data_IF_181894365022
#
_entry.id   IF_181894365022
#
_cell.length_a   1.000
_cell.length_b   1.000
_cell.length_c   1.000
_cell.angle_alpha   90.00
_cell.angle_beta   90.00
_cell.angle_gamma   90.00
#
_symmetry.space_group_name_H-M   'P 1'
#
loop_
_entity.id
_entity.type
_entity.pdbx_description
1 polymer ?
#
# COMPACT_ATOMS: atom_id res chain seq x y z
N UNK A 1 -86.15 -5.08 -26.60
CA UNK A 1 -86.68 -3.89 -27.51
C UNK A 1 -87.08 -2.58 -26.24
N UNK A 2 -86.14 -1.53 -26.47
CA UNK A 2 -86.15 -0.51 -26.69
C UNK A 2 -87.27 0.44 -26.17
N UNK A 3 -87.03 1.72 -24.74
CA UNK A 3 -85.94 2.58 -25.90
C UNK A 3 -85.81 3.76 -25.07
N UNK A 4 -84.63 4.99 -24.93
CA UNK A 4 -84.84 5.98 -24.30
C UNK A 4 -84.52 6.07 -22.68
N UNK A 5 -83.52 7.01 -22.30
CA UNK A 5 -83.11 8.48 -23.09
C UNK A 5 -81.69 8.83 -22.14
N UNK A 6 -80.70 8.97 -22.98
CA UNK A 6 -79.06 9.17 -22.79
C UNK A 6 -79.36 10.73 -22.51
N UNK A 7 -79.24 11.57 -21.57
CA UNK A 7 -78.63 13.35 -21.39
C UNK A 7 -77.27 13.14 -21.19
N UNK A 8 -76.45 14.12 -22.18
CA UNK A 8 -75.33 14.38 -21.71
C UNK A 8 -74.94 14.84 -20.07
N UNK A 9 -74.15 14.03 -19.59
CA UNK A 9 -73.61 15.11 -18.08
C UNK A 9 -72.13 15.44 -18.59
N UNK A 10 -72.48 16.72 -18.95
CA UNK A 10 -71.55 18.03 -18.66
C UNK A 10 -71.27 17.62 -17.44
N UNK A 11 -69.64 16.74 -17.44
CA UNK A 11 -69.15 16.84 -16.05
C UNK A 11 -68.04 18.52 -16.40
N UNK A 12 -68.89 19.66 -16.41
CA UNK A 12 -68.29 20.64 -16.07
C UNK A 12 -66.97 20.50 -15.04
N UNK A 13 -65.69 20.44 -15.77
CA UNK A 13 -64.95 21.00 -14.31
C UNK A 13 -64.54 22.26 -14.61
N UNK A 14 -65.25 23.18 -13.87
CA UNK A 14 -64.79 24.28 -13.72
C UNK A 14 -63.62 24.11 -12.39
N UNK A 15 -62.69 24.96 -12.27
CA UNK A 15 -61.80 25.08 -11.29
C UNK A 15 -62.45 25.93 -10.36
N UNK A 16 -63.02 25.60 -9.28
CA UNK A 16 -63.14 26.49 -8.15
C UNK A 16 -62.01 27.09 -7.48
N UNK A 17 -61.93 28.42 -8.44
CA UNK A 17 -60.98 29.77 -7.70
C UNK A 17 -62.12 30.75 -7.11
N UNK A 18 -62.37 30.56 -6.05
CA UNK A 18 -62.91 31.13 -4.75
C UNK A 18 -61.60 32.05 -4.73
N UNK A 19 -62.69 33.72 -4.77
CA UNK A 19 -61.19 35.03 -4.26
C UNK A 19 -60.51 34.45 -2.74
N UNK A 20 -61.20 33.67 -1.78
CA UNK A 20 -60.50 33.14 -0.68
C UNK A 20 -59.26 32.01 -0.87
N UNK A 21 -59.67 31.38 -1.83
CA UNK A 21 -58.71 30.10 -2.20
C UNK A 21 -57.24 30.78 -2.36
N UNK A 22 -57.08 31.98 -3.05
CA UNK A 22 -56.11 32.93 -3.65
C UNK A 22 -55.48 33.58 -2.63
N UNK A 23 -55.75 33.71 -1.71
CA UNK A 23 -55.60 34.75 -0.10
C UNK A 23 -54.60 33.82 0.70
N UNK A 24 -55.33 32.21 1.02
CA UNK A 24 -54.78 31.38 1.55
C UNK A 24 -53.66 30.76 1.10
N UNK A 25 -53.58 30.58 -0.22
CA UNK A 25 -52.27 30.48 -1.05
C UNK A 25 -50.99 30.85 -1.02
N UNK A 26 -51.69 32.06 -1.00
CA UNK A 26 -50.40 33.41 -1.03
C UNK A 26 -49.87 33.10 0.77
N UNK A 27 -50.64 33.37 1.60
CA UNK A 27 -50.04 33.25 2.86
C UNK A 27 -49.22 32.12 3.13
N UNK A 28 -49.55 30.58 2.60
CA UNK A 28 -49.26 29.90 2.63
C UNK A 28 -47.56 29.85 1.78
N UNK A 29 -47.84 30.40 0.91
CA UNK A 29 -46.34 30.72 0.07
C UNK A 29 -45.35 31.22 0.44
N UNK A 30 -46.05 32.32 1.32
CA UNK A 30 -44.82 33.22 2.07
C UNK A 30 -44.69 32.86 3.17
N UNK A 31 -45.16 32.02 3.34
CA UNK A 31 -44.78 31.04 4.44
C UNK A 31 -43.64 29.85 4.67
N UNK A 32 -44.10 29.20 3.63
CA UNK A 32 -42.85 28.29 3.05
C UNK A 32 -41.45 29.32 2.56
N UNK A 33 -41.53 30.84 1.54
CA UNK A 33 -40.38 31.45 1.66
C UNK A 33 -39.94 31.96 2.96
N UNK A 34 -40.13 32.02 4.07
CA UNK A 34 -39.75 32.75 5.40
C UNK A 34 -39.05 30.92 5.90
N UNK A 35 -40.23 29.85 5.76
CA UNK A 35 -39.60 28.62 6.44
C UNK A 35 -38.16 28.25 5.50
N UNK A 36 -38.08 28.31 4.18
CA UNK A 36 -37.10 28.07 3.39
C UNK A 36 -35.65 29.36 3.67
N UNK A 37 -36.22 30.41 3.69
CA UNK A 37 -34.84 31.22 4.06
C UNK A 37 -34.19 31.23 5.29
N UNK A 38 -35.27 30.66 6.85
CA UNK A 38 -34.74 30.10 7.87
C UNK A 38 -33.54 29.18 7.86
N UNK A 39 -34.08 27.79 6.97
CA UNK A 39 -33.49 26.78 6.90
C UNK A 39 -32.04 26.98 6.45
N UNK A 40 -32.02 27.79 5.15
CA UNK A 40 -30.94 28.06 3.98
C UNK A 40 -30.23 28.85 5.01
N UNK A 41 -30.44 29.76 5.71
CA UNK A 41 -29.24 30.83 6.85
C UNK A 41 -28.77 29.40 7.62
N UNK A 42 -29.65 28.61 8.69
CA UNK A 42 -29.35 27.53 9.46
C UNK A 42 -28.19 27.05 9.12
N UNK A 43 -28.69 26.39 7.97
CA UNK A 43 -27.70 25.85 7.04
C UNK A 43 -26.29 26.25 6.88
N UNK A 44 -26.01 27.65 6.23
CA UNK A 44 -24.78 28.32 6.02
C UNK A 44 -24.03 28.46 7.03
N UNK A 45 -24.38 28.64 8.59
CA UNK A 45 -24.14 28.91 9.70
C UNK A 45 -23.67 27.78 9.74
N UNK A 46 -23.89 26.77 9.68
CA UNK A 46 -23.61 25.17 10.28
C UNK A 46 -22.28 24.91 9.16
N UNK A 47 -22.25 25.20 8.11
CA UNK A 47 -21.23 25.11 7.45
C UNK A 47 -20.11 25.94 6.84
N UNK A 48 -20.30 27.57 7.43
CA UNK A 48 -19.34 28.21 7.83
C UNK A 48 -18.69 28.00 9.80
N UNK A 49 -19.12 27.17 10.22
CA UNK A 49 -19.03 26.46 11.30
C UNK A 49 -17.69 25.53 11.28
N UNK A 50 -18.81 24.48 10.17
CA UNK A 50 -17.73 23.47 9.38
C UNK A 50 -16.24 23.72 9.29
N UNK A 51 -16.79 24.92 8.17
CA UNK A 51 -15.09 25.21 7.77
C UNK A 51 -14.14 26.08 8.68
N UNK A 52 -14.67 26.70 9.45
CA UNK A 52 -13.91 27.37 10.78
C UNK A 52 -13.18 26.36 11.20
N UNK A 53 -13.62 25.13 12.12
CA UNK A 53 -13.02 23.91 12.46
C UNK A 53 -12.17 23.20 11.59
N UNK A 54 -12.57 22.64 10.47
CA UNK A 54 -11.92 22.45 9.26
C UNK A 54 -10.38 22.99 8.75
N UNK A 55 -10.32 24.53 9.31
CA UNK A 55 -9.27 25.13 9.17
C UNK A 55 -8.75 25.48 10.32
N UNK A 56 -9.38 25.36 11.00
CA UNK A 56 -8.67 25.10 12.42
C UNK A 56 -7.74 24.19 12.80
N UNK A 57 -8.58 23.20 12.09
CA UNK A 57 -7.73 21.63 12.63
C UNK A 57 -6.28 21.55 11.70
N UNK A 58 -6.79 22.06 10.00
CA UNK A 58 -5.71 22.24 8.88
C UNK A 58 -4.34 23.12 9.83
N UNK A 59 -4.67 23.61 9.90
CA UNK A 59 -3.69 24.53 10.84
C UNK A 59 -3.18 24.60 11.98
N UNK A 60 -3.57 23.03 12.71
CA UNK A 60 -3.25 23.08 13.90
C UNK A 60 -2.56 21.76 13.85
N UNK A 61 -2.62 21.12 12.50
CA UNK A 61 -1.94 19.90 11.69
C UNK A 61 -0.67 20.27 11.13
N UNK A 62 -1.01 21.70 10.13
CA UNK A 62 -0.06 22.23 9.65
C UNK A 62 0.91 22.38 10.79
N UNK A 63 0.92 23.20 11.98
CA UNK A 63 1.59 23.54 13.17
C UNK A 63 2.29 22.42 13.76
N UNK A 64 1.70 21.36 13.76
CA UNK A 64 2.45 19.94 14.27
C UNK A 64 3.06 19.69 13.32
N UNK A 65 3.26 19.93 12.18
CA UNK A 65 3.91 19.22 11.17
C UNK A 65 4.52 20.73 10.98
N UNK A 66 4.85 22.03 11.35
CA UNK A 66 5.37 23.44 11.38
C UNK A 66 6.39 23.51 10.47
N UNK A 67 5.24 23.68 9.22
CA UNK A 67 6.68 24.79 8.42
C UNK A 67 7.56 24.25 7.26
N UNK A 68 7.45 24.35 5.78
CA UNK A 68 8.07 24.52 4.66
C UNK A 68 9.17 23.70 4.72
N UNK A 69 9.45 22.73 3.56
CA UNK A 69 10.77 22.16 2.99
C UNK A 69 11.18 21.10 3.05
N UNK A 70 10.65 20.24 4.17
CA UNK A 70 10.89 19.15 4.25
C UNK A 70 10.03 18.23 4.69
N UNK A 71 9.58 17.49 3.79
CA UNK A 71 8.37 15.81 4.09
C UNK A 71 9.32 15.24 5.33
N UNK A 72 8.77 15.40 6.27
CA UNK A 72 9.56 14.20 7.27
C UNK A 72 9.64 13.09 7.12
N UNK A 73 8.82 12.35 5.82
CA UNK A 73 8.72 11.17 5.37
C UNK A 73 9.89 10.88 4.91
N UNK A 74 10.18 12.02 3.66
CA UNK A 74 11.31 11.58 2.74
C UNK A 74 12.97 11.78 3.78
N UNK A 75 13.11 12.93 4.87
CA UNK A 75 14.16 12.11 5.65
C UNK A 75 14.02 11.37 6.41
N UNK A 76 13.38 11.18 6.57
CA UNK A 76 13.08 9.87 7.42
C UNK A 76 13.27 8.65 6.70
N UNK A 77 12.43 8.27 5.52
CA UNK A 77 13.18 7.49 4.20
C UNK A 77 14.58 6.93 4.22
N UNK A 78 15.39 8.91 4.16
CA UNK A 78 16.18 8.72 3.35
C UNK A 78 17.18 8.31 4.68
N UNK A 79 17.16 8.64 5.96
CA UNK A 79 17.87 8.44 6.95
C UNK A 79 17.68 6.78 7.02
N UNK A 80 16.79 6.26 6.42
CA UNK A 80 16.76 4.73 6.85
C UNK A 80 17.82 3.78 5.79
N UNK A 81 17.23 4.92 4.71
CA UNK A 81 17.92 4.36 3.50
C UNK A 81 19.26 4.28 3.41
N UNK A 82 20.15 5.13 4.03
CA UNK A 82 21.56 5.17 4.99
C UNK A 82 21.69 4.26 5.77
N UNK A 83 21.00 4.36 6.25
CA UNK A 83 21.19 2.89 7.69
C UNK A 83 20.91 2.21 7.28
N UNK A 84 20.50 1.65 5.88
CA UNK A 84 20.53 0.35 5.63
C UNK A 84 21.43 0.14 4.52
N UNK A 85 21.72 1.02 3.32
CA UNK A 85 23.42 1.06 2.94
C UNK A 85 24.54 0.93 3.64
N UNK A 86 24.92 1.42 5.20
CA UNK A 86 26.06 1.16 5.36
C UNK A 86 25.43 -0.50 6.45
N UNK A 87 24.56 -1.17 6.79
CA UNK A 87 24.59 -2.15 7.19
C UNK A 87 24.79 -3.06 5.77
N UNK A 88 24.55 -2.74 5.16
CA UNK A 88 24.86 -4.14 3.71
C UNK A 88 26.22 -3.96 3.56
N UNK A 89 26.99 -2.76 3.23
CA UNK A 89 28.58 -2.45 3.52
C UNK A 89 29.02 -2.74 4.86
N UNK A 90 28.53 -3.09 5.54
CA UNK A 90 28.79 -3.79 6.86
C UNK A 90 29.03 -5.43 7.03
N UNK A 91 27.75 -6.18 5.97
CA UNK A 91 27.70 -7.14 6.33
C UNK A 91 29.19 -7.90 4.83
N UNK A 92 29.77 -8.32 5.50
CA UNK A 92 30.92 -9.08 4.98
C UNK A 92 30.09 -9.91 3.37
N UNK A 93 30.31 -9.45 2.43
CA UNK A 93 29.99 -9.90 1.19
C UNK A 93 30.69 -11.28 1.00
N UNK A 94 29.80 -12.24 0.87
CA UNK A 94 29.73 -13.70 0.68
C UNK A 94 31.07 -13.34 0.06
N UNK A 95 31.95 -14.05 0.88
CA UNK A 95 33.40 -14.28 0.21
C UNK A 95 33.62 -14.50 -0.53
N UNK A 96 34.53 -13.79 -1.76
CA UNK A 96 35.05 -14.67 -3.67
C UNK A 96 35.10 -15.71 -2.80
N UNK A 97 34.70 -17.17 -3.31
CA UNK A 97 34.81 -18.37 -2.98
C UNK A 97 36.47 -18.72 -3.41
N UNK A 98 37.27 -19.15 -2.09
CA UNK A 98 38.62 -19.56 -2.25
C UNK A 98 38.87 -19.66 -3.45
N UNK A 99 39.75 -19.69 -4.19
CA UNK A 99 40.05 -20.03 -6.08
C UNK A 99 40.21 -21.34 -5.70
N UNK A 100 40.94 -21.65 -5.03
CA UNK A 100 41.55 -23.58 -4.91
C UNK A 100 40.22 -24.45 -5.18
N UNK A 101 39.08 -23.84 -4.05
CA UNK A 101 38.09 -24.40 -4.08
C UNK A 101 36.79 -24.38 -6.29
N UNK A 102 37.27 -23.62 -6.09
CA UNK A 102 36.81 -22.45 -7.54
C UNK A 102 37.18 -23.73 -8.59
N UNK A 103 38.70 -23.46 -8.84
CA UNK A 103 39.71 -24.61 -9.54
C UNK A 103 39.12 -26.46 -9.56
N UNK A 104 38.95 -26.34 -8.28
CA UNK A 104 39.08 -28.00 -7.83
C UNK A 104 37.25 -28.51 -8.35
N UNK A 105 36.34 -27.73 -8.10
CA UNK A 105 35.04 -27.57 -8.93
C UNK A 105 35.40 -27.74 -10.68
N UNK A 106 35.86 -26.97 -11.01
CA UNK A 106 35.99 -27.17 -12.51
C UNK A 106 36.62 -28.11 -12.92
N UNK A 107 37.77 -28.50 -11.70
CA UNK A 107 38.41 -29.96 -12.51
C UNK A 107 37.46 -31.00 -11.88
N UNK A 108 36.72 -31.24 -11.58
CA UNK A 108 35.56 -32.11 -11.37
C UNK A 108 34.54 -32.40 -12.40
N UNK A 109 34.30 -31.17 -12.58
CA UNK A 109 33.50 -30.73 -13.69
C UNK A 109 33.87 -30.83 -15.25
N UNK A 110 35.18 -30.83 -15.10
CA UNK A 110 36.30 -30.88 -16.43
C UNK A 110 36.43 -32.92 -16.70
N UNK A 111 36.14 -33.87 -15.57
CA UNK A 111 36.55 -34.85 -15.38
C UNK A 111 35.07 -35.60 -16.17
N UNK A 112 33.98 -35.00 -14.98
CA UNK A 112 32.78 -35.45 -15.44
C UNK A 112 32.30 -34.94 -16.48
N UNK A 113 32.69 -34.44 -17.39
CA UNK A 113 32.49 -33.92 -18.80
C UNK A 113 32.70 -35.22 -19.96
N UNK A 114 34.17 -35.37 -19.20
CA UNK A 114 35.06 -36.28 -20.45
C UNK A 114 34.37 -37.77 -20.15
N UNK A 115 34.03 -37.90 -18.73
CA UNK A 115 33.84 -39.12 -18.25
C UNK A 115 32.47 -39.50 -18.33
N UNK A 116 31.59 -39.09 -19.17
CA UNK A 116 29.89 -38.81 -18.96
C UNK A 116 29.23 -40.51 -18.53
N UNK A 117 29.52 -41.23 -18.95
CA UNK A 117 29.43 -42.98 -18.90
C UNK A 117 29.92 -43.52 -17.63
N UNK A 118 31.12 -43.03 -16.91
CA UNK A 118 32.40 -43.48 -15.94
C UNK A 118 32.34 -42.49 -14.96
N UNK A 119 31.76 -42.10 -14.47
CA UNK A 119 31.77 -40.69 -13.35
C UNK A 119 32.71 -41.53 -12.34
N UNK A 120 32.78 -42.90 -12.02
CA UNK A 120 33.47 -43.58 -11.32
C UNK A 120 35.45 -43.28 -11.17
N UNK A 121 35.66 -42.83 -12.32
CA UNK A 121 36.83 -42.58 -13.00
C UNK A 121 37.49 -41.14 -12.15
N UNK A 122 36.74 -40.42 -11.73
CA UNK A 122 36.82 -39.10 -11.72
C UNK A 122 37.09 -39.14 -9.99
N UNK A 123 36.96 -39.74 -9.21
CA UNK A 123 37.36 -40.12 -7.66
C UNK A 123 38.57 -39.36 -7.30
N UNK A 124 39.62 -39.16 -7.98
CA UNK A 124 40.83 -38.32 -7.81
C UNK A 124 40.54 -36.51 -7.49
N UNK A 125 39.74 -36.56 -8.44
CA UNK A 125 39.08 -34.84 -8.57
C UNK A 125 38.02 -34.75 -7.41
N UNK A 126 37.05 -35.32 -7.02
CA UNK A 126 36.15 -35.51 -5.96
C UNK A 126 37.03 -35.45 -5.02
N UNK A 127 38.15 -36.10 -4.80
CA UNK A 127 38.57 -36.45 -3.05
C UNK A 127 39.33 -35.13 -3.00
N UNK A 128 40.41 -34.32 -4.12
CA UNK A 128 40.87 -33.34 -4.06
C UNK A 128 39.74 -32.07 -3.74
N UNK A 129 38.37 -32.02 -4.33
CA UNK A 129 37.50 -30.88 -3.92
C UNK A 129 37.18 -31.25 -2.70
N UNK A 130 36.77 -32.43 -2.25
CA UNK A 130 36.49 -32.92 -0.37
C UNK A 130 37.56 -32.18 0.08
N UNK A 131 38.43 -32.49 0.39
CA UNK A 131 39.54 -31.78 1.07
C UNK A 131 39.86 -30.36 0.81
N UNK A 132 39.72 -29.45 0.12
CA UNK A 132 39.44 -28.28 -0.11
C UNK A 132 38.28 -28.27 0.60
N UNK A 133 36.89 -28.41 0.19
CA UNK A 133 35.59 -27.88 1.18
C UNK A 133 35.91 -28.63 2.79
N UNK A 134 36.71 -29.51 3.12
CA UNK A 134 37.14 -29.76 4.39
C UNK A 134 37.49 -28.66 5.03
N UNK A 135 38.85 -28.12 4.20
CA UNK A 135 39.47 -26.73 4.98
C UNK A 135 38.54 -25.70 4.87
N UNK A 136 38.33 -25.46 4.42
CA UNK A 136 36.77 -24.01 4.50
C UNK A 136 36.01 -24.56 5.45
N UNK A 137 35.10 -25.67 5.52
CA UNK A 137 34.40 -25.95 6.49
C UNK A 137 35.09 -25.43 7.68
N UNK A 138 35.98 -26.34 8.31
CA UNK A 138 36.90 -26.18 9.13
C UNK A 138 36.88 -24.44 9.54
N UNK A 139 37.15 -23.38 8.53
CA UNK A 139 37.57 -21.95 9.12
C UNK A 139 36.65 -21.81 9.31
N UNK A 140 35.30 -21.97 8.81
CA UNK A 140 34.10 -21.32 8.95
C UNK A 140 33.42 -22.16 10.55
N UNK A 141 33.54 -23.25 10.98
CA UNK A 141 33.18 -23.89 12.22
C UNK A 141 33.94 -23.23 12.84
N UNK A 142 35.02 -23.42 12.69
CA UNK A 142 36.32 -22.64 14.16
C UNK A 142 35.21 -20.78 14.80
N UNK A 143 35.20 -20.35 13.10
CA UNK A 143 34.71 -18.92 13.24
C UNK A 143 33.48 -18.61 13.85
N UNK A 144 32.34 -19.54 13.46
CA UNK A 144 30.93 -19.32 14.12
C UNK A 144 30.59 -20.31 15.42
N UNK A 145 31.24 -21.40 15.53
CA UNK A 145 30.85 -22.22 16.42
C UNK A 145 31.99 -22.16 18.22
N UNK A 146 33.28 -21.51 17.52
CA UNK A 146 34.26 -21.94 18.73
C UNK A 146 34.98 -23.20 19.25
N UNK A 147 34.63 -23.97 18.47
CA UNK A 147 35.37 -25.39 18.46
C UNK A 147 36.06 -25.56 17.48
N UNK A 148 37.23 -26.24 17.55
CA UNK A 148 37.62 -27.06 16.92
C UNK A 148 37.35 -28.55 16.01
N UNK A 149 36.72 -28.27 14.81
CA UNK A 149 36.34 -29.58 14.70
C UNK A 149 37.31 -30.63 14.10
N UNK A 150 37.12 -31.29 14.27
CA UNK A 150 38.22 -32.35 14.36
C UNK A 150 38.43 -32.58 12.89
N UNK A 151 39.00 -33.33 12.20
CA UNK A 151 38.92 -33.88 10.89
C UNK A 151 38.45 -35.15 10.50
N UNK A 152 37.35 -35.42 10.11
CA UNK A 152 36.98 -36.86 10.14
C UNK A 152 38.10 -37.52 9.10
N UNK A 153 38.68 -38.45 8.75
CA UNK A 153 39.43 -39.51 8.19
C UNK A 153 38.33 -39.66 6.67
#
# INVERSE_FOLDING_TARGET
>A
MGSGNSKPTEHVFYGSETPTDSTREKTLELHIQSRVESELQRLQQRESQILNDLEEKLTAEDKKHGSAEKNPGREKVQAELDALRQRLNGIPKVHELDKDVEKARDDVIKCLRSHDRTPLDCHREVDEFKAQTRRLERQFVVRTVGRDFPAGH
#
